data_IF_752304179983
#
_entry.id   IF_752304179983
#
_cell.length_a   1.000
_cell.length_b   1.000
_cell.length_c   1.000
_cell.angle_alpha   90.00
_cell.angle_beta   90.00
_cell.angle_gamma   90.00
#
_symmetry.space_group_name_H-M   'P 1'
#
loop_
_entity.id
_entity.type
_entity.pdbx_description
1 polymer ?
#
# COMPACT_ATOMS: atom_id res chain seq x y z
N UNK A 1 19.92 -61.34 -17.78
CA UNK A 1 19.92 -59.91 -18.70
C UNK A 1 18.90 -58.88 -18.19
N UNK A 2 18.88 -58.37 -17.54
CA UNK A 2 17.52 -57.57 -17.03
C UNK A 2 17.90 -56.22 -17.39
N UNK A 3 17.08 -55.65 -17.71
CA UNK A 3 16.90 -54.31 -18.41
C UNK A 3 16.21 -53.51 -17.13
N UNK A 4 16.94 -52.81 -16.57
CA UNK A 4 16.26 -51.35 -15.53
C UNK A 4 16.38 -49.98 -16.44
N UNK A 5 15.13 -49.24 -16.49
CA UNK A 5 15.20 -47.83 -16.35
C UNK A 5 14.21 -46.98 -17.15
N UNK A 6 12.92 -47.18 -16.68
CA UNK A 6 12.17 -46.06 -17.03
C UNK A 6 12.46 -45.14 -16.30
N UNK A 7 13.03 -43.62 -17.26
CA UNK A 7 12.99 -42.34 -16.95
C UNK A 7 11.81 -42.08 -16.67
N UNK A 8 10.77 -41.75 -16.05
CA UNK A 8 9.53 -41.14 -15.76
C UNK A 8 10.08 -39.21 -15.64
N UNK A 9 9.90 -39.20 -16.92
CA UNK A 9 9.85 -37.73 -16.84
C UNK A 9 8.89 -36.73 -15.99
N UNK A 10 9.25 -37.05 -14.56
CA UNK A 10 8.87 -35.75 -13.74
C UNK A 10 8.85 -33.70 -13.79
N UNK A 11 7.87 -33.98 -14.99
CA UNK A 11 7.73 -32.09 -15.59
C UNK A 11 7.72 -31.77 -13.74
N UNK A 12 8.93 -31.10 -14.06
CA UNK A 12 8.71 -29.97 -12.49
C UNK A 12 7.89 -29.19 -12.94
N UNK A 13 6.64 -28.71 -12.77
CA UNK A 13 6.01 -27.79 -12.63
C UNK A 13 6.71 -26.33 -11.89
N UNK A 14 7.37 -25.71 -12.25
CA UNK A 14 8.43 -24.49 -11.40
C UNK A 14 7.48 -23.56 -11.13
N UNK A 15 6.67 -23.88 -9.71
CA UNK A 15 5.68 -22.77 -9.45
C UNK A 15 6.40 -21.26 -9.45
N UNK A 16 5.43 -20.58 -10.95
CA UNK A 16 5.01 -19.58 -10.89
C UNK A 16 4.66 -18.68 -9.71
N UNK A 17 5.97 -18.49 -8.72
CA UNK A 17 5.34 -17.90 -8.00
C UNK A 17 4.83 -16.01 -7.94
N UNK A 18 3.26 -15.59 -8.35
CA UNK A 18 3.24 -14.84 -8.57
C UNK A 18 3.71 -13.33 -7.99
N UNK A 19 4.35 -12.51 -8.78
CA UNK A 19 4.60 -11.15 -8.71
C UNK A 19 3.85 -9.96 -6.93
N UNK A 20 4.43 -9.71 -6.48
CA UNK A 20 4.53 -8.69 -5.07
C UNK A 20 3.43 -7.62 -5.62
N UNK A 21 2.29 -8.15 -4.73
CA UNK A 21 1.76 -6.94 -5.06
C UNK A 21 2.62 -5.17 -4.95
N UNK A 22 2.59 -3.63 -5.84
CA UNK A 22 3.53 -2.99 -5.55
C UNK A 22 2.88 -1.88 -4.22
N UNK A 23 3.81 -2.09 -3.72
CA UNK A 23 3.20 -0.98 -2.15
C UNK A 23 2.81 0.42 -2.50
N UNK A 24 1.77 1.25 -1.63
CA UNK A 24 1.56 2.40 -1.63
C UNK A 24 2.37 3.29 -1.23
N UNK A 25 2.52 4.55 -2.44
CA UNK A 25 3.10 5.67 -0.99
C UNK A 25 2.02 6.68 -0.67
N UNK A 26 2.43 7.33 0.77
CA UNK A 26 1.88 8.38 0.99
C UNK A 26 2.49 9.39 1.05
N UNK A 27 1.94 10.77 0.84
CA UNK A 27 2.94 12.06 1.01
C UNK A 27 1.89 13.00 1.32
N UNK A 28 2.66 13.74 2.00
CA UNK A 28 2.32 15.17 2.46
C UNK A 28 3.11 16.23 2.54
N UNK A 29 2.78 17.26 1.67
CA UNK A 29 3.80 18.52 1.97
C UNK A 29 3.17 19.44 2.41
N UNK A 30 4.04 20.34 3.11
CA UNK A 30 4.01 21.38 4.21
C UNK A 30 5.01 22.41 3.95
N UNK A 31 4.82 23.57 3.29
CA UNK A 31 5.52 24.43 2.59
C UNK A 31 6.68 23.83 1.40
N UNK A 32 7.99 23.71 1.66
CA UNK A 32 8.90 23.13 0.84
C UNK A 32 9.30 21.60 1.29
N UNK A 33 8.56 21.08 2.31
CA UNK A 33 9.12 19.94 2.93
C UNK A 33 7.91 18.70 2.56
N UNK A 34 8.33 17.93 1.84
CA UNK A 34 7.63 16.74 1.64
C UNK A 34 8.04 15.35 2.30
N UNK A 35 7.08 14.90 3.33
CA UNK A 35 7.15 13.62 4.22
C UNK A 35 6.36 12.60 3.16
N UNK A 36 7.19 11.56 2.91
CA UNK A 36 6.90 10.34 2.22
C UNK A 36 6.77 9.19 2.76
N UNK A 37 5.96 8.43 3.06
CA UNK A 37 5.62 6.58 3.33
C UNK A 37 5.20 5.65 2.88
N UNK A 38 6.07 4.56 2.88
CA UNK A 38 5.75 3.44 2.02
C UNK A 38 5.05 2.55 2.51
N UNK A 39 3.82 1.87 2.60
CA UNK A 39 3.04 1.21 2.93
C UNK A 39 3.04 -0.33 1.80
N UNK A 40 2.82 -1.38 2.71
CA UNK A 40 2.75 -3.08 2.15
C UNK A 40 1.23 -3.14 2.11
N UNK A 41 0.75 -3.00 0.79
CA UNK A 41 -0.76 -3.42 0.27
C UNK A 41 -0.87 -4.92 -0.08
N UNK A 42 0.15 -5.71 0.15
CA UNK A 42 0.02 -6.76 -0.36
C UNK A 42 -0.81 -7.84 0.73
N UNK A 43 -1.60 -8.71 0.37
CA UNK A 43 -2.14 -9.66 1.71
C UNK A 43 -1.11 -10.64 1.98
N UNK A 44 -0.32 -11.21 1.50
CA UNK A 44 1.07 -12.30 1.59
C UNK A 44 1.94 -11.98 2.50
N UNK A 45 2.10 -9.73 2.52
CA UNK A 45 3.34 -9.28 2.95
C UNK A 45 3.37 -9.51 4.58
N UNK A 46 3.31 -10.10 5.34
CA UNK A 46 3.85 -9.51 6.79
C UNK A 46 4.67 -9.29 7.79
N UNK A 47 5.55 -8.69 6.57
CA UNK A 47 6.78 -7.35 7.20
C UNK A 47 6.28 -6.39 8.13
N UNK A 48 7.24 -5.77 8.69
CA UNK A 48 7.23 -4.90 9.10
C UNK A 48 6.33 -3.34 9.14
N UNK A 49 5.46 -2.50 9.83
CA UNK A 49 4.27 -1.84 9.68
C UNK A 49 5.01 -0.93 8.33
N UNK A 50 5.95 -0.53 8.10
CA UNK A 50 6.59 0.31 7.02
C UNK A 50 7.69 -0.46 6.17
N UNK A 51 8.17 -0.26 5.29
CA UNK A 51 9.12 -0.55 4.14
C UNK A 51 10.39 0.61 4.08
N UNK A 52 9.32 2.03 4.04
CA UNK A 52 9.98 3.17 4.06
C UNK A 52 9.48 4.59 4.32
N UNK A 53 10.38 5.09 4.73
CA UNK A 53 10.21 6.65 4.89
C UNK A 53 11.43 7.34 4.57
N UNK A 54 10.53 8.64 3.86
CA UNK A 54 11.59 10.24 3.70
C UNK A 54 11.33 11.11 3.90
N UNK A 55 11.93 12.08 4.14
CA UNK A 55 11.80 13.31 4.51
C UNK A 55 12.50 14.02 3.05
N UNK A 56 12.10 14.90 2.49
CA UNK A 56 12.75 15.49 1.43
C UNK A 56 12.20 17.55 1.36
N UNK A 57 13.59 17.95 1.04
CA UNK A 57 13.30 19.37 1.23
C UNK A 57 13.66 20.07 0.00
N UNK A 58 14.49 21.40 0.47
CA UNK A 58 15.13 21.73 -1.17
C UNK A 58 16.50 21.31 -1.19
N UNK A 59 17.48 20.79 0.06
CA UNK A 59 18.45 19.99 0.05
C UNK A 59 18.47 18.72 -0.36
N UNK A 60 17.28 18.52 -0.47
CA UNK A 60 17.18 16.90 -1.11
C UNK A 60 16.70 15.84 -0.02
N UNK A 61 17.25 14.56 0.35
CA UNK A 61 16.34 14.05 1.52
C UNK A 61 17.20 13.69 2.83
N UNK A 62 16.98 13.87 3.61
CA UNK A 62 16.56 14.34 5.28
C UNK A 62 15.80 13.48 6.24
N UNK A 63 16.17 13.08 7.62
CA UNK A 63 15.74 12.45 8.19
C UNK A 63 15.55 10.95 8.00
N UNK A 64 14.75 9.92 8.31
CA UNK A 64 14.94 8.88 7.99
C UNK A 64 15.49 7.96 7.64
N UNK A 65 15.51 8.35 6.33
CA UNK A 65 16.57 8.07 5.59
C UNK A 65 17.75 8.71 4.58
N UNK A 66 18.09 9.52 5.30
CA UNK A 66 19.07 10.50 5.09
C UNK A 66 20.40 9.80 5.03
N UNK A 67 20.55 8.84 5.18
CA UNK A 67 21.94 7.62 4.33
C UNK A 67 21.36 6.61 3.19
N UNK A 68 20.27 7.04 2.23
CA UNK A 68 20.12 6.73 1.20
C UNK A 68 20.95 7.04 0.10
N UNK A 69 22.51 6.29 0.60
CA UNK A 69 23.66 6.14 -0.51
C UNK A 69 23.26 5.43 -2.07
N UNK A 70 21.77 4.73 -2.17
CA UNK A 70 21.66 4.20 -3.26
C UNK A 70 20.85 5.12 -4.37
N UNK A 71 20.59 6.32 -3.92
CA UNK A 71 19.86 7.23 -4.58
C UNK A 71 20.70 8.41 -5.26
N UNK A 72 20.78 8.17 -6.66
CA UNK A 72 21.73 8.88 -7.40
C UNK A 72 20.88 10.41 -7.23
N UNK A 73 21.58 11.37 -6.91
CA UNK A 73 21.07 12.71 -7.22
C UNK A 73 20.04 13.29 -5.67
N UNK A 74 20.62 12.19 -4.43
CA UNK A 74 19.67 12.67 -3.46
C UNK A 74 20.04 13.98 -2.68
N UNK A 75 20.53 14.74 -3.31
CA UNK A 75 20.95 16.37 -3.13
C UNK A 75 19.76 17.01 -4.11
N UNK A 76 19.21 16.69 -5.19
CA UNK A 76 18.09 17.19 -6.03
C UNK A 76 16.75 16.84 -5.08
N UNK A 77 16.02 17.48 -5.24
CA UNK A 77 14.45 16.76 -4.68
C UNK A 77 13.64 16.49 -5.32
N UNK A 78 13.37 16.96 -6.74
CA UNK A 78 12.72 16.53 -7.96
C UNK A 78 12.90 15.37 -8.13
N UNK A 79 14.47 15.14 -8.54
CA UNK A 79 15.06 13.30 -8.90
C UNK A 79 14.84 12.77 -7.98
N UNK A 80 14.75 12.77 -6.80
CA UNK A 80 14.21 12.35 -5.38
C UNK A 80 12.70 11.92 -5.05
N UNK A 81 11.68 12.86 -5.84
CA UNK A 81 10.32 12.54 -5.27
C UNK A 81 10.14 11.82 -6.98
N UNK A 82 10.90 12.15 -7.88
CA UNK A 82 10.31 11.28 -9.28
C UNK A 82 10.75 9.71 -8.87
N UNK A 83 11.99 9.43 -8.31
CA UNK A 83 12.61 7.96 -7.93
C UNK A 83 11.03 7.73 -6.89
N UNK A 84 10.68 7.64 -5.74
CA UNK A 84 10.10 7.36 -4.83
C UNK A 84 9.15 7.38 -4.77
N UNK A 85 8.25 8.31 -5.61
CA UNK A 85 6.78 8.34 -5.67
C UNK A 85 6.20 8.16 -7.45
N UNK A 86 7.18 7.04 -7.78
CA UNK A 86 7.41 6.10 -9.19
C UNK A 86 5.97 4.98 -8.61
N UNK A 87 5.42 5.13 -7.85
CA UNK A 87 4.28 4.25 -7.45
C UNK A 87 2.88 4.65 -7.10
N UNK A 88 1.36 4.15 -6.63
CA UNK A 88 0.65 5.08 -6.46
C UNK A 88 0.70 5.74 -5.04
N UNK A 89 0.52 7.17 -5.22
CA UNK A 89 0.54 7.92 -4.52
C UNK A 89 -1.19 8.35 -3.26
N UNK A 90 -0.87 7.98 -2.26
CA UNK A 90 -2.27 8.93 -1.39
C UNK A 90 -1.64 10.13 -0.89
N UNK A 91 -2.47 11.13 -0.92
CA UNK A 91 -2.23 12.23 -0.30
C UNK A 91 -2.86 12.72 0.63
N UNK A 92 -1.80 13.30 1.53
CA UNK A 92 -2.16 13.58 3.02
C UNK A 92 -2.41 14.84 3.38
N UNK A 93 -3.73 15.19 3.82
CA UNK A 93 -3.40 16.50 4.06
C UNK A 93 -4.57 17.35 3.02
N UNK A 94 -4.79 18.39 2.75
CA UNK A 94 -5.46 19.35 1.65
C UNK A 94 -5.21 19.27 0.37
N UNK A 95 -5.44 18.67 -0.19
CA UNK A 95 -4.87 18.23 -1.92
C UNK A 95 -4.77 19.59 -2.99
N UNK A 96 -5.13 20.53 -2.68
CA UNK A 96 -4.76 22.10 -3.31
C UNK A 96 -3.34 22.07 -3.32
N UNK A 97 -2.84 21.93 -1.97
CA UNK A 97 -1.32 22.24 -1.66
C UNK A 97 0.01 21.29 -2.35
N UNK A 98 -0.82 20.11 -1.72
CA UNK A 98 0.30 18.88 -2.75
C UNK A 98 0.43 18.73 -4.28
N UNK A 99 -0.34 19.26 -5.25
CA UNK A 99 -0.92 18.82 -6.26
C UNK A 99 0.33 19.85 -7.02
N UNK A 100 0.48 21.09 -6.30
CA UNK A 100 1.69 22.22 -6.94
C UNK A 100 3.29 21.51 -6.50
N UNK A 101 3.21 20.64 -5.45
CA UNK A 101 4.79 19.95 -4.88
C UNK A 101 4.91 18.78 -5.89
N UNK A 102 3.92 18.08 -6.05
CA UNK A 102 4.55 16.46 -6.22
C UNK A 102 5.04 16.71 -8.18
N UNK A 103 5.89 15.83 -8.55
CA UNK A 103 6.65 16.07 -9.88
C UNK A 103 5.31 15.29 -10.83
N UNK A 104 5.46 15.94 -11.98
CA UNK A 104 4.54 15.06 -13.02
C UNK A 104 4.41 13.82 -13.12
N UNK A 105 3.36 13.48 -13.87
CA UNK A 105 2.59 11.63 -14.12
C UNK A 105 2.72 10.92 -13.02
N UNK A 106 3.07 11.55 -11.60
CA UNK A 106 2.38 11.00 -10.33
C UNK A 106 1.06 10.32 -10.26
N UNK A 107 0.95 9.40 -10.11
CA UNK A 107 -0.08 8.18 -9.80
C UNK A 107 -0.86 8.62 -8.82
N UNK A 108 -1.96 9.46 -8.69
CA UNK A 108 -2.39 9.98 -6.85
C UNK A 108 -3.52 8.70 -7.30
N UNK A 109 -3.97 8.58 -5.83
CA UNK A 109 -4.92 7.07 -5.53
C UNK A 109 -6.11 8.21 -5.12
N UNK A 110 -7.60 8.03 -5.17
CA UNK A 110 -8.81 8.50 -4.97
C UNK A 110 -8.95 7.67 -3.86
N UNK A 111 -8.54 7.64 -2.60
CA UNK A 111 -8.66 7.25 -1.10
C UNK A 111 -10.03 6.51 -0.83
N UNK A 112 -11.08 7.77 -0.91
CA UNK A 112 -12.25 7.48 -0.95
C UNK A 112 -13.05 6.50 -1.84
N UNK A 113 -12.43 6.57 -3.24
CA UNK A 113 -13.20 5.93 -4.02
C UNK A 113 -12.36 4.42 -4.03
N UNK A 114 -10.98 4.27 -3.79
CA UNK A 114 -10.74 3.04 -2.78
C UNK A 114 -11.30 1.95 -1.78
N UNK A 115 -12.08 3.03 -1.16
CA UNK A 115 -12.80 2.53 -0.10
C UNK A 115 -14.04 2.05 -0.48
N UNK A 116 -14.33 3.23 -1.17
CA UNK A 116 -15.64 2.46 -2.00
C UNK A 116 -15.84 0.95 -2.76
N UNK A 117 -14.72 1.05 -3.66
CA UNK A 117 -14.84 0.38 -4.26
C UNK A 117 -14.42 -1.19 -3.50
N UNK A 118 -13.77 -1.11 -2.40
CA UNK A 118 -13.56 -2.21 -1.36
C UNK A 118 -14.51 -2.71 -1.10
N UNK A 119 -15.58 -1.69 -0.49
CA UNK A 119 -16.97 -2.18 0.40
C UNK A 119 -17.66 -2.75 -0.52
N UNK A 120 -17.61 -2.63 -1.77
CA UNK A 120 -18.68 -2.61 -2.67
C UNK A 120 -18.29 -4.49 -3.38
N UNK A 121 -16.76 -4.86 -3.17
CA UNK A 121 -16.36 -6.05 -2.95
C UNK A 121 -16.74 -6.90 -2.11
N UNK A 122 -16.85 -6.21 -1.00
CA UNK A 122 -17.44 -7.31 0.27
C UNK A 122 -18.76 -7.59 0.21
N UNK A 123 -19.75 -6.19 -0.31
CA UNK A 123 -21.45 -6.59 -0.90
C UNK A 123 -21.24 -8.20 -1.69
N UNK A 124 -20.68 -7.77 -3.02
CA UNK A 124 -20.05 -8.82 -3.96
C UNK A 124 -19.61 -10.33 -3.12
N UNK A 125 -19.01 -10.12 -2.51
CA UNK A 125 -18.57 -11.86 -1.78
C UNK A 125 -19.70 -12.02 -0.72
N UNK A 126 -20.90 -11.58 -0.23
CA UNK A 126 -22.02 -11.81 0.42
C UNK A 126 -22.94 -12.08 -0.71
N UNK A 127 -23.25 -11.90 -1.67
CA UNK A 127 -24.11 -11.90 -3.19
C UNK A 127 -23.59 -13.53 -3.63
N UNK A 128 -22.25 -13.73 -3.83
CA UNK A 128 -21.77 -14.98 -4.38
C UNK A 128 -21.74 -15.58 -3.06
N UNK A 129 -21.65 -15.69 -2.28
CA UNK A 129 -21.74 -17.15 -1.09
C UNK A 129 -23.51 -17.33 -0.98
N UNK A 130 -24.12 -16.11 -0.77
CA UNK A 130 -25.59 -16.56 -0.69
C UNK A 130 -26.00 -17.53 -1.98
N UNK A 131 -25.86 -17.31 -3.31
CA UNK A 131 -26.17 -18.03 -4.07
C UNK A 131 -25.27 -19.41 -4.62
N UNK A 132 -23.86 -19.43 -4.20
CA UNK A 132 -23.24 -20.78 -3.33
C UNK A 132 -23.33 -21.83 -2.71
N UNK A 133 -24.05 -20.99 -1.58
CA UNK A 133 -24.54 -21.56 -0.31
C UNK A 133 -25.40 -21.45 0.17
N UNK A 134 -27.13 -21.63 -0.67
CA UNK A 134 -28.69 -21.45 -0.69
C UNK A 134 -29.08 -21.74 0.79
N UNK A 135 -29.76 -20.91 1.66
CA UNK A 135 -30.25 -21.26 3.15
C UNK A 135 -28.91 -21.41 4.01
N UNK A 136 -27.86 -21.24 4.25
CA UNK A 136 -26.64 -21.09 4.93
C UNK A 136 -26.83 -19.76 5.43
N UNK A 137 -25.87 -19.68 6.59
CA UNK A 137 -25.85 -18.64 7.38
C UNK A 137 -24.97 -17.84 6.89
N UNK A 138 -24.41 -16.04 6.59
CA UNK A 138 -23.51 -15.74 5.83
C UNK A 138 -22.56 -15.62 6.85
N UNK A 139 -20.80 -16.09 6.22
CA UNK A 139 -20.25 -15.15 7.02
C UNK A 139 -19.78 -13.91 8.00
N UNK A 140 -18.97 -14.09 8.72
CA UNK A 140 -18.95 -12.49 9.35
C UNK A 140 -17.61 -11.97 8.41
N UNK A 141 -18.15 -11.01 7.43
CA UNK A 141 -17.36 -10.82 5.92
C UNK A 141 -16.19 -9.74 6.24
N UNK A 142 -17.06 -8.88 7.91
CA UNK A 142 -15.65 -7.82 7.92
C UNK A 142 -16.67 -6.55 7.79
N UNK A 143 -16.08 -5.55 7.52
CA UNK A 143 -16.02 -4.49 7.50
C UNK A 143 -14.39 -3.48 7.28
N UNK A 144 -15.10 -2.43 6.31
CA UNK A 144 -13.78 -1.85 4.97
C UNK A 144 -14.34 -0.61 5.65
N UNK A 145 -13.30 0.18 6.82
CA UNK A 145 -13.19 1.72 6.36
C UNK A 145 -12.47 1.95 6.91
N UNK A 146 -11.94 3.57 6.29
CA UNK A 146 -10.74 4.56 6.18
C UNK A 146 -10.81 5.39 7.32
N UNK A 147 -9.94 5.39 8.81
CA UNK A 147 -9.39 6.32 9.54
C UNK A 147 -8.63 6.84 9.95
N UNK A 148 -8.15 8.07 9.38
CA UNK A 148 -6.69 8.04 10.03
C UNK A 148 -6.49 7.85 11.89
N UNK A 149 -5.08 7.57 11.69
CA UNK A 149 -4.45 7.39 12.93
C UNK A 149 -3.01 8.33 13.52
N UNK A 150 -3.62 8.83 14.23
CA UNK A 150 -2.75 10.07 15.11
C UNK A 150 -1.90 9.41 15.65
N UNK A 151 -1.15 10.20 16.55
CA UNK A 151 -0.03 10.15 17.11
C UNK A 151 1.04 10.96 17.20
N UNK A 152 2.25 10.94 17.69
CA UNK A 152 3.04 11.81 17.68
C UNK A 152 4.32 11.74 16.76
N UNK A 153 4.72 12.51 16.21
CA UNK A 153 5.71 13.00 15.26
C UNK A 153 7.35 11.82 15.92
N UNK A 154 8.51 11.99 15.20
CA UNK A 154 9.76 11.80 15.55
C UNK A 154 10.64 13.15 16.68
N UNK A 155 10.58 12.78 18.13
CA UNK A 155 11.60 13.51 18.13
C UNK A 155 13.04 14.31 18.15
N UNK A 156 12.19 15.64 17.86
CA UNK A 156 13.71 16.54 16.80
C UNK A 156 13.34 17.21 15.51
N UNK A 157 11.98 16.83 15.28
CA UNK A 157 11.00 17.62 13.78
C UNK A 157 10.30 18.89 14.72
N UNK A 158 10.63 19.86 14.38
CA UNK A 158 9.87 21.31 14.16
C UNK A 158 8.73 21.77 13.00
N UNK A 159 8.15 22.90 13.43
CA UNK A 159 7.70 23.51 11.88
C UNK A 159 6.93 22.72 10.63
N UNK A 160 7.65 23.13 9.47
CA UNK A 160 7.00 22.04 8.50
C UNK A 160 6.85 20.73 8.52
N UNK A 161 8.30 20.88 8.90
CA UNK A 161 8.67 18.94 8.68
C UNK A 161 8.06 18.17 9.55
N UNK A 162 7.80 19.05 11.26
CA UNK A 162 6.77 17.97 12.15
C UNK A 162 5.51 17.64 11.70
N UNK A 163 5.03 18.90 10.80
CA UNK A 163 3.90 19.01 10.66
C UNK A 163 3.57 17.79 9.25
N UNK A 164 4.05 18.11 8.51
CA UNK A 164 4.30 16.90 7.29
C UNK A 164 4.38 15.82 7.26
N UNK A 165 5.23 15.38 8.52
CA UNK A 165 5.24 13.90 9.21
C UNK A 165 4.27 13.58 9.85
N UNK A 166 3.66 14.36 10.43
CA UNK A 166 2.70 14.12 11.54
C UNK A 166 1.00 13.76 10.39
N UNK A 167 1.03 14.34 9.78
CA UNK A 167 -0.07 14.16 8.63
C UNK A 167 0.04 13.14 7.89
N UNK A 168 1.25 12.93 7.32
CA UNK A 168 2.12 11.73 6.66
C UNK A 168 1.68 10.62 7.26
N UNK A 169 1.85 10.28 8.48
CA UNK A 169 2.06 9.39 9.26
C UNK A 169 0.49 8.81 9.64
N UNK A 170 0.43 9.87 9.89
CA UNK A 170 -1.75 9.89 10.66
C UNK A 170 -2.53 9.10 9.14
N UNK A 171 -1.78 9.07 8.08
CA UNK A 171 -2.64 9.08 6.86
C UNK A 171 -2.45 7.54 6.80
N UNK A 172 -0.85 7.24 6.96
CA UNK A 172 -0.26 5.78 6.07
C UNK A 172 -0.54 4.52 7.34
N UNK A 173 -0.59 5.20 8.58
CA UNK A 173 -1.26 4.17 9.83
C UNK A 173 -2.54 3.79 9.10
N UNK A 174 -3.70 4.61 8.84
CA UNK A 174 -4.38 4.57 8.46
C UNK A 174 -5.19 3.52 7.17
N UNK A 175 -4.56 3.96 6.25
CA UNK A 175 -4.18 2.86 5.11
C UNK A 175 -3.83 1.56 5.12
N UNK A 176 -2.20 1.81 6.18
CA UNK A 176 -2.61 0.29 6.83
C UNK A 176 -3.36 -0.99 7.48
N UNK A 177 -4.08 -0.09 8.64
CA UNK A 177 -5.49 -0.49 9.25
C UNK A 177 -5.52 -1.05 7.97
N UNK A 178 -6.52 -0.28 7.22
CA UNK A 178 -7.69 -0.46 5.92
C UNK A 178 -6.80 -1.72 4.92
N UNK A 179 -5.47 -1.52 4.94
CA UNK A 179 -5.01 -3.15 3.88
C UNK A 179 -5.16 -4.32 5.24
N UNK A 180 -4.82 -4.03 6.30
CA UNK A 180 -5.09 -5.47 7.47
C UNK A 180 -6.35 -5.69 6.97
N UNK A 181 -7.53 -4.58 6.86
CA UNK A 181 -8.89 -5.16 7.10
C UNK A 181 -9.75 -6.11 5.74
N UNK A 182 -8.81 -5.15 4.38
CA UNK A 182 -8.89 -5.76 3.59
C UNK A 182 -8.49 -7.33 3.32
N UNK A 183 -7.40 -7.28 3.92
CA UNK A 183 -6.64 -9.01 3.87
C UNK A 183 -7.37 -10.07 4.68
N UNK A 184 -7.75 -9.78 5.33
CA UNK A 184 -8.87 -10.04 6.67
C UNK A 184 -10.12 -10.96 5.29
N UNK A 185 -10.81 -9.81 5.14
CA UNK A 185 -11.78 -10.06 4.04
C UNK A 185 -11.33 -10.83 3.10
N UNK A 186 -10.49 -10.85 2.33
CA UNK A 186 -9.72 -11.79 1.19
C UNK A 186 -9.16 -12.90 1.86
N UNK A 187 -8.77 -12.77 2.72
CA UNK A 187 -8.16 -14.26 3.53
C UNK A 187 -9.40 -15.22 3.52
N UNK A 188 -10.80 -14.79 4.19
CA UNK A 188 -11.81 -15.55 4.41
C UNK A 188 -12.82 -15.77 2.93
N UNK A 189 -12.31 -14.51 2.04
CA UNK A 189 -13.49 -14.80 0.92
C UNK A 189 -12.59 -16.16 -0.12
N UNK A 190 -11.48 -16.09 0.15
CA UNK A 190 -10.73 -17.40 -0.29
C UNK A 190 -10.80 -18.67 0.74
N UNK A 191 -11.07 -18.46 1.24
CA UNK A 191 -11.69 -20.05 2.43
C UNK A 191 -13.04 -20.43 1.99
N UNK A 192 -13.77 -19.44 2.15
CA UNK A 192 -15.57 -19.54 1.51
C UNK A 192 -15.33 -19.95 0.10
N UNK A 193 -14.92 -18.92 -0.89
CA UNK A 193 -15.48 -19.07 -2.17
C UNK A 193 -14.31 -19.31 -3.14
N UNK A 194 -13.59 -19.65 -2.90
CA UNK A 194 -11.84 -19.95 -3.47
C UNK A 194 -11.25 -19.24 -4.30
N UNK A 195 -10.24 -19.34 -5.31
CA UNK A 195 -9.62 -18.16 -5.86
C UNK A 195 -8.55 -17.67 -5.35
N UNK A 196 -7.40 -16.97 -5.51
CA UNK A 196 -6.39 -16.15 -5.35
C UNK A 196 -6.42 -14.98 -4.25
N UNK A 197 -5.84 -14.72 -3.10
CA UNK A 197 -5.64 -13.55 -2.86
C UNK A 197 -5.51 -12.01 -3.56
N UNK A 198 -6.28 -11.24 -3.22
CA UNK A 198 -6.12 -9.73 -4.06
C UNK A 198 -5.37 -8.63 -2.99
N UNK A 199 -4.67 -7.79 -4.09
CA UNK A 199 -3.74 -7.06 -3.01
C UNK A 199 -5.83 -5.50 -2.73
N UNK A 200 -5.57 -4.46 -2.02
CA UNK A 200 -6.11 -3.36 -1.84
C UNK A 200 -6.83 -2.78 -3.03
N UNK A 201 -7.64 -2.92 -3.52
CA UNK A 201 -8.25 -2.91 -4.65
C UNK A 201 -8.09 -1.15 -5.15
N UNK A 202 -6.95 -0.41 -5.25
CA UNK A 202 -6.54 0.81 -5.46
C UNK A 202 -7.67 1.80 -6.40
N UNK A 203 -7.72 2.80 -6.32
CA UNK A 203 -8.59 3.48 -7.52
C UNK A 203 -7.84 4.80 -7.95
N UNK A 204 -7.38 5.13 -8.91
CA UNK A 204 -6.68 6.32 -9.59
C UNK A 204 -7.14 7.64 -9.43
N UNK A 205 -7.28 8.27 -9.83
CA UNK A 205 -7.84 9.84 -9.75
C UNK A 205 -7.68 10.40 -10.93
#
# INVERSE_FOLDING_TARGET
MTDPSGVGTQSQQAGVTRAQDPPVMVASTVGDVTAVWQVEVDARVLLGDFSGAWLVDSDGVHGFAAGADWIDGRDDRETVLSLILGRPVIVSGEAAGLSAGLPDGVQVVDLEATVENARAAVERNREDFAEANPGKQQPPWGEIEFEEQGGLPPQGLDGDAAEAVTRCMSTARGVRRLAQSWNAVEKLRVQRLGGELRALPLVLA
#
